data_IF_926786187480
#
_entry.id   IF_926786187480
#
_cell.length_a   1.000
_cell.length_b   1.000
_cell.length_c   1.000
_cell.angle_alpha   90.00
_cell.angle_beta   90.00
_cell.angle_gamma   90.00
#
_symmetry.space_group_name_H-M   'P 1'
#
loop_
_entity.id
_entity.type
_entity.pdbx_description
1 polymer ?
#
# COMPACT_ATOMS: atom_id res chain seq x y z
N UNK A 1 3.54 52.19 -28.40
CA UNK A 1 3.18 50.61 -29.48
C UNK A 1 4.28 49.66 -28.92
N UNK A 2 5.52 49.64 -29.66
CA UNK A 2 6.52 48.86 -29.61
C UNK A 2 7.08 48.23 -27.66
N UNK A 3 6.41 49.19 -26.86
CA UNK A 3 6.49 49.21 -25.44
C UNK A 3 5.73 48.17 -24.79
N UNK A 4 4.52 47.81 -25.24
CA UNK A 4 3.79 47.10 -24.99
C UNK A 4 3.52 45.60 -24.75
N UNK A 5 4.35 45.96 -26.04
CA UNK A 5 4.68 44.14 -26.70
C UNK A 5 5.99 43.72 -25.86
N UNK A 6 6.78 44.02 -25.74
CA UNK A 6 8.00 44.20 -24.86
C UNK A 6 7.85 43.80 -23.43
N UNK A 7 6.36 44.30 -22.88
CA UNK A 7 6.29 44.22 -21.74
C UNK A 7 5.73 43.25 -21.43
N UNK A 8 4.91 42.82 -22.39
CA UNK A 8 4.25 41.44 -22.61
C UNK A 8 4.79 40.26 -22.55
N UNK A 9 5.87 40.25 -23.47
CA UNK A 9 6.81 39.81 -23.98
C UNK A 9 7.38 38.98 -22.60
N UNK A 10 8.06 39.69 -21.58
CA UNK A 10 8.73 40.14 -20.13
C UNK A 10 7.64 39.42 -19.38
N UNK A 11 6.14 39.42 -18.94
CA UNK A 11 5.52 38.90 -18.42
C UNK A 11 4.98 38.01 -18.69
N UNK A 12 5.08 37.16 -19.88
CA UNK A 12 4.84 35.92 -20.34
C UNK A 12 6.04 34.56 -19.96
N UNK A 13 7.15 35.45 -20.13
CA UNK A 13 8.47 34.60 -19.51
C UNK A 13 8.98 34.29 -18.14
N UNK A 14 8.62 35.77 -17.26
CA UNK A 14 8.14 35.38 -15.65
C UNK A 14 7.80 34.70 -15.50
N UNK A 15 6.00 34.57 -16.29
CA UNK A 15 5.19 34.13 -15.98
C UNK A 15 5.43 31.95 -16.08
N UNK A 16 6.04 31.48 -16.69
CA UNK A 16 6.91 30.19 -17.46
C UNK A 16 7.83 29.78 -16.30
N UNK A 17 8.46 30.73 -15.77
CA UNK A 17 9.26 30.22 -14.70
C UNK A 17 8.99 30.09 -13.54
N UNK A 18 7.58 31.12 -13.08
CA UNK A 18 7.15 30.89 -11.99
C UNK A 18 6.10 29.32 -11.69
N UNK A 19 5.17 29.76 -12.92
CA UNK A 19 4.58 28.16 -13.31
C UNK A 19 5.27 26.95 -12.99
N UNK A 20 6.76 26.90 -13.65
CA UNK A 20 7.53 26.27 -13.44
C UNK A 20 8.20 25.55 -11.91
N UNK A 21 8.57 26.82 -11.21
CA UNK A 21 8.92 26.82 -10.01
C UNK A 21 7.85 25.85 -9.01
N UNK A 22 6.61 26.36 -9.61
CA UNK A 22 5.54 25.92 -8.68
C UNK A 22 5.39 24.53 -9.02
N UNK A 23 5.01 24.12 -10.24
CA UNK A 23 4.84 22.75 -10.78
C UNK A 23 6.14 21.81 -9.60
N UNK A 24 7.41 22.18 -9.95
CA UNK A 24 8.60 21.67 -9.08
C UNK A 24 8.37 20.92 -7.67
N UNK A 25 7.92 22.46 -7.10
CA UNK A 25 7.81 22.51 -5.54
C UNK A 25 6.66 21.78 -5.12
N UNK A 26 5.51 21.59 -5.78
CA UNK A 26 4.58 20.77 -5.77
C UNK A 26 4.58 19.10 -5.60
N UNK A 27 5.47 18.90 -6.83
CA UNK A 27 6.17 17.88 -7.37
C UNK A 27 7.23 16.84 -6.66
N UNK A 28 7.92 18.08 -6.26
CA UNK A 28 9.19 17.59 -4.79
C UNK A 28 8.82 17.48 -3.43
N UNK A 29 7.45 18.34 -3.20
CA UNK A 29 6.62 18.32 -1.60
C UNK A 29 6.08 16.95 -2.00
N UNK A 30 5.59 16.17 -2.98
CA UNK A 30 4.96 15.67 -3.07
C UNK A 30 5.38 13.82 -3.15
N UNK A 31 6.77 14.54 -3.96
CA UNK A 31 7.42 13.02 -3.63
C UNK A 31 8.21 12.96 -2.36
N UNK A 32 9.09 13.38 -1.61
CA UNK A 32 9.24 13.46 -0.33
C UNK A 32 8.54 13.15 0.68
N UNK A 33 7.25 13.78 0.39
CA UNK A 33 6.11 13.33 1.37
C UNK A 33 5.49 11.77 1.01
N UNK A 34 5.54 11.22 -0.26
CA UNK A 34 4.76 9.75 0.09
C UNK A 34 6.33 9.13 0.08
N UNK A 35 7.39 9.75 0.01
CA UNK A 35 8.65 7.84 -0.19
C UNK A 35 8.87 8.15 1.45
N UNK A 36 9.07 9.33 2.18
CA UNK A 36 9.90 9.44 2.96
C UNK A 36 9.04 9.52 4.36
N UNK A 37 8.08 10.03 4.34
CA UNK A 37 7.23 11.00 5.76
C UNK A 37 5.72 9.52 5.91
N UNK A 38 6.53 8.47 6.50
CA UNK A 38 5.94 7.40 7.14
C UNK A 38 4.54 7.53 7.64
N UNK A 39 4.01 8.29 8.48
CA UNK A 39 3.26 9.00 9.23
C UNK A 39 2.06 9.66 8.23
N UNK A 40 2.90 10.45 7.18
CA UNK A 40 1.99 11.29 6.65
C UNK A 40 0.87 11.02 5.62
N UNK A 41 0.54 9.46 5.32
CA UNK A 41 0.35 8.49 4.20
C UNK A 41 0.73 9.07 2.64
N UNK A 42 -0.12 8.77 1.28
CA UNK A 42 0.33 9.42 0.21
C UNK A 42 0.52 10.81 0.45
N UNK A 43 1.19 11.78 -0.52
CA UNK A 43 1.06 13.19 -0.60
C UNK A 43 -0.18 13.67 -1.84
N UNK A 44 -0.62 14.66 -1.31
CA UNK A 44 -1.86 14.99 -2.11
C UNK A 44 -2.23 14.82 -3.42
N UNK A 45 -0.84 14.64 -4.42
CA UNK A 45 -1.57 14.31 -6.33
C UNK A 45 -1.25 13.42 -6.24
N UNK A 46 -0.16 12.19 -5.37
CA UNK A 46 -0.51 10.81 -5.18
C UNK A 46 -1.98 10.21 -4.61
N UNK A 47 -2.55 10.64 -3.35
CA UNK A 47 -3.18 10.57 -2.97
C UNK A 47 -4.78 10.65 -4.14
N UNK A 48 -4.47 11.47 -4.75
CA UNK A 48 -5.53 11.83 -5.94
C UNK A 48 -5.18 10.99 -6.94
N UNK A 49 -4.16 10.88 -7.63
CA UNK A 49 -3.65 10.27 -8.47
C UNK A 49 -4.09 8.29 -8.55
N UNK A 50 -3.93 8.17 -7.09
CA UNK A 50 -4.08 6.79 -6.90
C UNK A 50 -5.93 6.57 -6.81
N UNK A 51 -6.41 7.86 -6.01
CA UNK A 51 -8.17 7.28 -6.09
C UNK A 51 -8.78 7.81 -7.82
N UNK A 52 -8.53 8.78 -8.35
CA UNK A 52 -8.45 8.36 -9.84
C UNK A 52 -7.95 7.08 -10.80
N UNK A 53 -7.27 6.08 -10.76
CA UNK A 53 -6.66 5.21 -10.87
C UNK A 53 -7.56 4.01 -10.81
N UNK A 54 -7.93 4.12 -9.15
CA UNK A 54 -9.06 3.58 -8.65
C UNK A 54 -10.15 3.51 -9.31
N UNK A 55 -10.95 4.61 -9.48
CA UNK A 55 -12.01 4.74 -9.79
C UNK A 55 -12.45 4.43 -11.04
N UNK A 56 -11.42 4.61 -12.01
CA UNK A 56 -11.48 4.17 -13.39
C UNK A 56 -11.44 2.93 -13.80
N UNK A 57 -10.32 2.31 -12.53
CA UNK A 57 -9.74 0.54 -12.47
C UNK A 57 -11.04 -0.47 -12.17
N UNK A 58 -12.30 -0.05 -11.14
CA UNK A 58 -13.51 -0.28 -10.64
C UNK A 58 -14.34 -0.74 -11.96
N UNK A 59 -14.68 -0.12 -12.49
CA UNK A 59 -15.34 -0.47 -13.48
C UNK A 59 -15.25 -2.13 -14.43
N UNK A 60 -13.80 -1.90 -14.47
CA UNK A 60 -12.92 -3.32 -15.21
C UNK A 60 -12.71 -3.96 -14.84
N UNK A 61 -12.66 -4.02 -12.97
CA UNK A 61 -11.81 -5.03 -12.24
C UNK A 61 -13.21 -6.47 -11.57
N UNK A 62 -14.19 -5.40 -12.05
CA UNK A 62 -15.52 -7.20 -11.48
C UNK A 62 -15.53 -7.82 -12.47
N UNK A 63 -14.83 -7.82 -13.59
CA UNK A 63 -15.31 -8.61 -14.54
C UNK A 63 -13.81 -9.78 -14.80
N UNK A 64 -12.55 -9.04 -14.20
CA UNK A 64 -11.30 -9.81 -15.14
C UNK A 64 -10.74 -10.21 -13.36
N UNK A 65 -10.35 -11.12 -12.76
CA UNK A 65 -9.54 -11.45 -11.79
C UNK A 65 -8.38 -10.87 -11.93
N UNK A 66 -7.71 -11.38 -12.59
CA UNK A 66 -6.25 -10.81 -13.21
C UNK A 66 -6.00 -9.27 -13.03
N UNK A 67 -6.88 -8.39 -13.57
CA UNK A 67 -7.16 -7.07 -14.18
C UNK A 67 -6.90 -6.37 -12.13
N UNK A 68 -7.72 -7.16 -11.17
CA UNK A 68 -7.20 -7.29 -10.09
C UNK A 68 -5.83 -7.33 -9.66
N UNK A 69 -5.15 -7.77 -9.80
CA UNK A 69 -4.01 -8.31 -9.17
C UNK A 69 -2.19 -7.57 -10.12
N UNK A 70 -3.36 -6.79 -11.02
CA UNK A 70 -2.25 -5.67 -11.80
C UNK A 70 -2.29 -4.27 -11.47
N UNK A 71 -3.54 -3.83 -10.47
CA UNK A 71 -4.11 -2.50 -10.22
C UNK A 71 -2.82 -1.92 -9.22
N UNK A 72 -2.34 -2.93 -8.17
CA UNK A 72 -1.36 -2.21 -7.45
C UNK A 72 -0.07 -1.61 -8.37
N UNK A 73 0.22 -2.40 -9.13
CA UNK A 73 1.68 -2.44 -10.32
C UNK A 73 1.24 -1.11 -10.85
N UNK A 74 0.31 -1.28 -11.40
CA UNK A 74 -0.11 0.16 -12.33
C UNK A 74 0.10 1.27 -12.01
N UNK A 75 -0.54 1.45 -10.53
CA UNK A 75 -0.94 2.38 -10.01
C UNK A 75 0.09 2.66 -9.72
N UNK A 76 1.72 2.48 -9.24
CA UNK A 76 2.86 2.59 -9.11
C UNK A 76 3.47 3.01 -9.88
N UNK A 77 3.30 2.58 -11.38
CA UNK A 77 4.25 2.93 -11.86
C UNK A 77 3.61 4.45 -12.97
N UNK A 78 2.08 4.17 -12.51
CA UNK A 78 1.65 5.41 -13.10
C UNK A 78 2.17 6.55 -12.24
N UNK A 79 1.91 6.57 -11.10
CA UNK A 79 2.96 7.43 -9.73
C UNK A 79 4.05 8.32 -10.37
N UNK A 80 4.93 6.86 -10.42
CA UNK A 80 6.35 7.60 -10.89
C UNK A 80 6.36 8.17 -12.39
N UNK A 81 5.73 7.69 -13.60
CA UNK A 81 5.36 8.31 -14.38
C UNK A 81 4.60 9.77 -14.31
N UNK A 82 4.01 10.34 -13.76
CA UNK A 82 3.41 11.51 -13.06
C UNK A 82 4.31 12.28 -12.83
N UNK A 83 5.00 11.88 -11.92
CA UNK A 83 6.02 12.81 -10.96
C UNK A 83 7.34 12.46 -12.24
N UNK A 84 7.98 12.04 -12.62
CA UNK A 84 8.97 12.28 -13.83
C UNK A 84 8.20 13.54 -15.29
N UNK A 85 7.19 13.04 -15.68
CA UNK A 85 6.48 14.19 -16.47
C UNK A 85 6.23 15.75 -16.16
N UNK A 86 5.90 15.65 -14.64
CA UNK A 86 5.76 16.85 -14.05
C UNK A 86 7.20 17.38 -13.73
N UNK A 87 8.32 17.15 -13.34
CA UNK A 87 9.71 17.43 -13.43
C UNK A 87 10.29 18.00 -14.47
N UNK A 88 10.15 16.93 -15.58
CA UNK A 88 10.47 17.50 -17.43
C UNK A 88 9.76 18.49 -17.32
N UNK A 89 8.14 18.25 -17.59
CA UNK A 89 7.32 19.79 -17.49
C UNK A 89 8.16 21.10 -16.92
N UNK A 90 8.06 20.95 -15.30
CA UNK A 90 8.42 22.05 -14.50
C UNK A 90 9.73 22.49 -15.23
N UNK A 91 11.05 21.57 -15.15
CA UNK A 91 12.17 22.36 -15.57
C UNK A 91 11.98 22.83 -17.14
N UNK A 92 11.57 22.34 -17.97
CA UNK A 92 11.07 22.86 -19.37
C UNK A 92 10.48 24.06 -19.43
N UNK A 93 9.77 24.47 -18.33
CA UNK A 93 9.00 25.92 -18.41
C UNK A 93 10.07 26.80 -17.45
N UNK A 94 10.77 26.56 -17.06
CA UNK A 94 11.65 26.96 -16.22
C UNK A 94 12.83 27.28 -17.41
N UNK A 95 13.05 26.84 -18.40
CA UNK A 95 14.01 27.16 -18.91
C UNK A 95 13.67 27.78 -20.46
N UNK A 96 12.11 27.81 -20.53
CA UNK A 96 11.22 28.22 -21.76
C UNK A 96 11.46 30.05 -21.04
N UNK A 97 11.32 29.92 -19.93
CA UNK A 97 11.29 31.38 -19.10
C UNK A 97 12.36 32.51 -20.00
N UNK A 98 13.35 31.71 -20.81
CA UNK A 98 13.88 32.93 -21.54
C UNK A 98 14.46 32.69 -23.14
N UNK A 99 14.28 32.89 -23.91
CA UNK A 99 14.76 32.51 -25.13
C UNK A 99 16.18 33.03 -25.15
N UNK A 100 17.05 33.11 -24.71
CA UNK A 100 18.79 33.52 -24.51
C UNK A 100 19.18 32.08 -23.26
N UNK A 101 18.28 31.27 -22.11
CA UNK A 101 18.65 30.35 -21.45
C UNK A 101 19.43 29.29 -22.39
N UNK A 102 19.74 29.05 -23.29
CA UNK A 102 19.84 27.78 -24.18
C UNK A 102 20.78 28.72 -25.53
N UNK A 103 21.87 27.84 -25.92
CA UNK A 103 22.23 28.04 -26.74
C UNK A 103 22.75 26.39 -27.60
N UNK A 104 22.11 26.58 -29.35
CA UNK A 104 22.42 25.27 -29.87
C UNK A 104 23.96 25.39 -30.21
N UNK A 105 24.98 24.61 -30.07
CA UNK A 105 26.22 24.63 -30.59
C UNK A 105 26.25 24.14 -31.78
N UNK A 106 25.48 23.52 -32.76
CA UNK A 106 25.53 22.56 -34.06
C UNK A 106 25.14 24.01 -34.97
N UNK A 107 24.44 25.14 -34.51
CA UNK A 107 23.79 25.83 -35.59
C UNK A 107 22.45 26.08 -36.29
N UNK A 108 22.04 24.95 -35.49
CA UNK A 108 20.19 24.64 -36.09
C UNK A 108 19.46 26.13 -36.11
N UNK A 109 20.09 27.23 -35.66
CA UNK A 109 19.29 28.61 -35.59
C UNK A 109 18.88 28.93 -34.13
N UNK A 110 17.78 29.37 -33.80
CA UNK A 110 16.81 29.97 -32.45
C UNK A 110 16.11 28.26 -31.88
N UNK A 111 17.06 28.14 -30.46
CA UNK A 111 16.00 26.97 -29.62
C UNK A 111 15.28 27.14 -29.75
N UNK A 112 14.25 26.07 -30.34
CA UNK A 112 12.43 25.60 -30.13
C UNK A 112 11.96 25.17 -28.71
N UNK A 113 10.92 25.01 -28.81
CA UNK A 113 10.08 24.31 -27.40
C UNK A 113 10.94 23.04 -27.72
N UNK A 114 10.75 22.05 -28.79
CA UNK A 114 11.34 20.59 -28.52
C UNK A 114 12.48 20.28 -28.07
N UNK A 115 13.25 21.33 -28.53
CA UNK A 115 14.92 21.85 -28.21
C UNK A 115 15.00 22.03 -26.68
N UNK A 116 14.14 22.32 -26.01
CA UNK A 116 14.35 22.61 -24.66
C UNK A 116 13.77 21.53 -23.79
N UNK A 117 12.42 21.13 -24.30
CA UNK A 117 12.50 19.35 -23.79
C UNK A 117 13.12 18.50 -23.93
N UNK A 118 14.17 18.47 -25.37
CA UNK A 118 15.08 17.47 -25.62
C UNK A 118 16.52 18.06 -24.52
N UNK A 119 16.41 18.91 -24.39
CA UNK A 119 17.33 19.24 -23.40
C UNK A 119 17.50 19.16 -21.69
N UNK A 120 16.08 19.45 -21.50
CA UNK A 120 15.78 18.83 -19.77
C UNK A 120 15.77 17.21 -19.79
N UNK A 121 15.17 16.58 -20.70
CA UNK A 121 14.86 15.46 -21.21
C UNK A 121 16.21 14.59 -20.87
N UNK A 122 17.56 14.96 -21.66
CA UNK A 122 18.94 14.54 -21.64
C UNK A 122 19.99 14.36 -20.12
N UNK A 123 19.33 16.20 -19.82
CA UNK A 123 19.86 16.70 -18.89
C UNK A 123 19.35 16.03 -17.49
N UNK A 124 17.66 16.01 -17.37
CA UNK A 124 17.34 14.81 -16.17
C UNK A 124 17.97 13.39 -15.95
N UNK A 125 18.15 13.13 -16.91
CA UNK A 125 18.16 11.41 -17.15
C UNK A 125 20.30 11.49 -17.08
N UNK A 126 20.78 12.34 -16.78
CA UNK A 126 22.69 12.60 -16.79
C UNK A 126 22.88 12.25 -18.29
N UNK A 127 22.33 12.07 -19.37
CA UNK A 127 22.92 11.93 -20.59
C UNK A 127 23.83 12.78 -21.28
N UNK A 128 23.37 14.02 -21.12
CA UNK A 128 24.74 14.91 -21.21
C UNK A 128 25.29 15.20 -22.86
N UNK A 129 24.48 15.04 -24.09
CA UNK A 129 24.92 14.99 -25.12
C UNK A 129 25.80 15.98 -25.45
N UNK A 130 25.33 17.54 -24.98
CA UNK A 130 26.17 18.71 -25.23
C UNK A 130 25.53 19.28 -26.68
N UNK A 131 24.80 18.71 -27.46
CA UNK A 131 24.42 20.13 -28.60
C UNK A 131 23.46 21.40 -28.47
N UNK A 132 22.99 21.19 -27.24
CA UNK A 132 22.25 22.13 -26.49
C UNK A 132 23.13 22.47 -24.98
N UNK A 133 23.58 24.03 -24.71
CA UNK A 133 24.04 23.98 -23.93
C UNK A 133 23.32 25.35 -23.02
N UNK A 134 23.51 25.19 -21.62
CA UNK A 134 23.31 26.56 -20.86
C UNK A 134 24.07 27.70 -21.27
N UNK A 135 23.48 29.14 -21.45
CA UNK A 135 24.51 30.26 -22.25
C UNK A 135 25.25 30.91 -20.82
N UNK A 136 24.19 30.94 -19.70
CA UNK A 136 25.24 31.71 -18.68
C UNK A 136 25.20 30.66 -17.16
N UNK A 137 26.05 31.33 -16.24
CA UNK A 137 26.14 30.82 -15.08
C UNK A 137 24.85 30.29 -14.63
N UNK A 138 23.68 31.16 -14.42
CA UNK A 138 22.27 30.97 -13.95
C UNK A 138 21.98 29.74 -14.30
N UNK A 139 22.46 29.49 -15.81
CA UNK A 139 21.20 28.82 -16.53
C UNK A 139 22.16 27.17 -16.42
N UNK A 140 23.50 27.67 -15.91
CA UNK A 140 24.42 26.41 -15.41
C UNK A 140 24.01 25.86 -14.54
N UNK A 141 23.78 26.68 -13.57
CA UNK A 141 23.07 26.07 -12.43
C UNK A 141 21.58 25.47 -12.08
N UNK A 142 20.88 25.91 -13.06
CA UNK A 142 19.74 25.50 -13.26
C UNK A 142 20.03 23.96 -13.85
N UNK A 143 20.71 24.04 -15.04
CA UNK A 143 21.30 22.93 -14.76
C UNK A 143 21.38 21.51 -14.39
N UNK A 144 23.00 21.94 -13.30
CA UNK A 144 22.55 21.25 -12.23
C UNK A 144 21.94 20.71 -11.27
N UNK A 145 20.70 22.02 -11.19
CA UNK A 145 19.88 21.36 -10.07
C UNK A 145 19.11 20.78 -10.71
N UNK A 146 18.74 20.73 -12.45
CA UNK A 146 18.09 19.63 -13.27
C UNK A 146 18.43 18.65 -12.84
N UNK A 147 19.55 18.29 -13.26
CA UNK A 147 20.43 17.08 -13.24
C UNK A 147 20.36 16.40 -10.89
N UNK A 148 20.66 17.10 -10.82
CA UNK A 148 20.53 16.63 -9.23
C UNK A 148 19.10 16.13 -8.86
N UNK A 149 17.55 16.95 -9.52
CA UNK A 149 16.40 16.53 -9.16
C UNK A 149 15.93 15.20 -9.60
N UNK A 150 16.91 15.23 -11.15
CA UNK A 150 16.34 13.59 -11.62
C UNK A 150 17.24 12.44 -11.03
N UNK A 151 18.52 12.73 -10.29
CA UNK A 151 19.36 11.33 -10.19
C UNK A 151 18.65 11.46 -8.63
N UNK A 152 18.39 12.31 -8.14
CA UNK A 152 17.22 12.58 -6.60
C UNK A 152 16.11 11.52 -6.90
N UNK A 153 15.51 12.17 -8.19
CA UNK A 153 14.06 11.12 -8.35
C UNK A 153 14.33 9.60 -8.49
N UNK A 154 15.59 9.36 -9.72
CA UNK A 154 15.35 8.00 -9.65
C UNK A 154 15.89 7.20 -8.51
N UNK A 155 16.74 7.40 -7.69
CA UNK A 155 17.16 7.17 -6.50
C UNK A 155 15.98 7.10 -5.51
N UNK A 156 15.40 7.39 -5.71
CA UNK A 156 14.26 7.42 -4.55
C UNK A 156 13.26 6.56 -5.11
N UNK A 157 12.67 6.88 -6.67
CA UNK A 157 11.91 6.24 -7.13
C UNK A 157 12.14 4.43 -6.99
N UNK A 158 13.96 4.08 -7.03
CA UNK A 158 13.97 3.01 -6.99
C UNK A 158 13.67 1.97 -5.74
N UNK A 159 14.56 2.96 -4.57
CA UNK A 159 14.19 2.64 -3.27
C UNK A 159 12.83 2.72 -2.80
N UNK A 160 11.54 3.31 -3.25
CA UNK A 160 10.46 3.31 -3.22
C UNK A 160 9.82 1.98 -3.25
N UNK A 161 10.19 1.55 -5.37
CA UNK A 161 9.62 0.30 -6.14
C UNK A 161 10.28 -1.08 -4.77
N UNK A 162 11.69 -1.11 -4.42
CA UNK A 162 11.92 -2.05 -3.84
C UNK A 162 11.23 -2.50 -2.55
N UNK A 163 11.02 -1.10 -1.81
CA UNK A 163 10.35 -0.68 -0.39
C UNK A 163 9.58 -1.34 -0.45
N UNK A 164 7.84 -0.97 -1.28
CA UNK A 164 7.14 -1.39 -1.68
C UNK A 164 6.65 -2.94 -2.09
N UNK A 165 7.89 -3.26 -2.99
CA UNK A 165 7.59 -4.68 -3.32
C UNK A 165 8.00 -5.65 -2.22
N UNK A 166 8.98 -5.52 -1.28
CA UNK A 166 9.49 -6.05 -0.17
C UNK A 166 7.88 -5.89 1.08
N UNK A 167 7.22 -5.06 1.11
CA UNK A 167 6.24 -4.99 1.66
C UNK A 167 4.70 -5.83 1.52
N UNK A 168 4.81 -5.97 -0.10
CA UNK A 168 3.97 -6.69 -1.10
C UNK A 168 4.21 -8.19 -0.24
N UNK A 169 5.54 -8.81 -0.65
CA UNK A 169 6.52 -10.03 -0.21
C UNK A 169 6.17 -10.44 1.49
N UNK A 170 5.82 -9.28 1.91
CA UNK A 170 6.09 -9.33 3.53
C UNK A 170 4.50 -10.17 3.92
N UNK A 171 3.20 -9.20 3.04
CA UNK A 171 1.90 -9.41 3.22
C UNK A 171 1.53 -10.53 3.20
N UNK A 172 2.13 -11.29 1.59
CA UNK A 172 1.99 -12.43 1.48
C UNK A 172 2.88 -13.93 2.14
N UNK A 173 4.02 -13.67 2.47
CA UNK A 173 4.76 -14.37 3.10
C UNK A 173 3.92 -14.53 5.32
N UNK A 174 3.34 -13.60 5.80
CA UNK A 174 2.08 -13.63 6.85
C UNK A 174 1.12 -14.67 6.22
N UNK A 175 0.25 -14.40 5.34
CA UNK A 175 -1.11 -14.83 5.01
C UNK A 175 -0.48 -16.63 4.96
N UNK A 176 0.50 -17.01 4.05
CA UNK A 176 1.46 -18.43 4.10
C UNK A 176 1.29 -18.85 4.96
N UNK A 177 2.11 -17.90 6.38
CA UNK A 177 2.39 -18.53 7.65
C UNK A 177 1.28 -19.10 8.34
N UNK A 178 -0.14 -18.20 7.91
CA UNK A 178 -1.22 -19.04 8.67
C UNK A 178 -1.69 -19.82 8.02
N UNK A 179 -2.26 -19.90 6.68
CA UNK A 179 -2.48 -20.71 6.35
C UNK A 179 -2.06 -21.97 6.36
N UNK A 180 -0.48 -21.91 5.73
CA UNK A 180 0.28 -23.70 6.29
C UNK A 180 0.18 -24.00 7.42
N UNK A 181 -0.56 -23.33 8.59
CA UNK A 181 -0.75 -24.03 9.81
C UNK A 181 -2.36 -24.70 9.75
N UNK A 182 -3.23 -24.67 8.67
CA UNK A 182 -4.31 -25.17 8.65
C UNK A 182 -5.29 -23.98 8.12
N UNK A 183 -6.47 -24.56 7.70
CA UNK A 183 -7.20 -23.74 6.55
C UNK A 183 -8.43 -23.07 7.34
N UNK A 184 -8.06 -23.35 8.55
CA UNK A 184 -9.43 -22.90 9.30
C UNK A 184 -8.86 -22.95 11.17
N UNK A 185 -9.66 -22.17 11.54
CA UNK A 185 -8.83 -21.66 12.78
C UNK A 185 -9.06 -22.86 13.99
N UNK A 186 -9.64 -23.75 13.95
CA UNK A 186 -10.07 -24.99 15.24
C UNK A 186 -9.42 -26.33 14.22
N UNK A 187 -9.07 -26.16 13.29
CA UNK A 187 -8.12 -26.92 12.82
C UNK A 187 -6.54 -27.05 13.28
N UNK A 188 -6.46 -25.40 13.01
CA UNK A 188 -4.89 -25.03 14.11
C UNK A 188 -4.84 -25.28 15.08
N UNK A 189 -5.67 -24.98 16.19
CA UNK A 189 -5.66 -25.55 17.23
C UNK A 189 -5.81 -26.41 17.91
N UNK A 190 -6.63 -27.47 16.72
CA UNK A 190 -6.76 -28.99 17.19
C UNK A 190 -4.89 -29.72 17.25
N UNK A 191 -4.15 -28.99 16.28
CA UNK A 191 -2.64 -29.34 16.00
C UNK A 191 -2.01 -29.28 16.63
N UNK A 192 -2.22 -27.93 17.84
CA UNK A 192 -1.48 -27.74 18.95
C UNK A 192 -1.71 -28.62 20.45
N UNK A 193 -2.86 -29.40 20.04
CA UNK A 193 -3.34 -29.76 21.39
C UNK A 193 -2.53 -31.18 21.35
N UNK A 194 -1.81 -31.51 22.37
CA UNK A 194 -0.81 -32.99 22.83
C UNK A 194 -2.04 -34.13 23.66
N UNK A 195 -2.77 -33.70 24.14
CA UNK A 195 -3.76 -34.65 24.85
C UNK A 195 -3.63 -34.08 25.93
N UNK A 196 -2.71 -33.27 26.66
CA UNK A 196 -2.84 -33.39 27.44
C UNK A 196 -2.84 -31.70 28.00
N UNK A 197 -2.53 -31.06 27.02
CA UNK A 197 -1.96 -29.61 26.69
C UNK A 197 -1.67 -29.04 25.58
N UNK A 198 -1.73 -27.60 25.49
CA UNK A 198 -1.08 -27.23 23.99
C UNK A 198 0.75 -26.97 24.22
N UNK A 199 0.77 -27.18 22.79
CA UNK A 199 2.62 -26.90 23.38
C UNK A 199 2.94 -27.05 21.71
N UNK A 200 3.94 -25.90 21.00
CA UNK A 200 4.33 -25.50 19.97
C UNK A 200 3.24 -24.87 19.20
N UNK A 201 2.25 -24.44 19.35
CA UNK A 201 1.40 -22.84 19.38
C UNK A 201 2.34 -21.50 19.50
N UNK A 202 3.32 -21.73 20.66
CA UNK A 202 4.16 -19.97 20.81
C UNK A 202 4.62 -19.49 19.87
N UNK A 203 5.55 -20.58 19.40
CA UNK A 203 6.44 -19.76 18.22
C UNK A 203 5.63 -19.82 17.05
N UNK A 204 4.29 -20.53 16.53
CA UNK A 204 3.84 -19.61 15.51
C UNK A 204 3.17 -18.21 15.64
N UNK A 205 2.78 -18.37 16.87
CA UNK A 205 1.64 -17.14 17.44
C UNK A 205 2.47 -16.11 17.55
N UNK A 206 3.53 -16.05 17.88
CA UNK A 206 4.64 -15.16 18.10
C UNK A 206 5.09 -14.62 17.03
N UNK A 207 5.24 -15.27 15.84
CA UNK A 207 5.95 -15.38 14.84
C UNK A 207 4.83 -14.77 13.79
N UNK A 208 3.56 -15.07 14.14
CA UNK A 208 2.50 -14.68 13.24
C UNK A 208 1.90 -12.74 13.79
N UNK A 209 2.39 -12.42 14.95
CA UNK A 209 2.03 -11.93 15.93
C UNK A 209 2.95 -10.48 15.27
N UNK A 210 4.46 -10.85 15.17
CA UNK A 210 5.31 -10.12 14.46
C UNK A 210 4.88 -9.36 13.30
N UNK A 211 4.76 -10.34 12.64
CA UNK A 211 4.62 -10.14 11.41
C UNK A 211 3.49 -9.20 10.74
N UNK A 212 2.45 -9.34 11.83
CA UNK A 212 1.36 -8.59 11.41
C UNK A 212 1.37 -7.05 11.97
N UNK A 213 2.36 -7.47 13.06
CA UNK A 213 3.43 -6.17 13.49
C UNK A 213 3.69 -5.23 12.30
N UNK A 214 4.44 -5.84 12.03
CA UNK A 214 5.11 -5.26 10.73
C UNK A 214 4.23 -5.16 9.26
N UNK A 215 3.12 -5.47 9.24
CA UNK A 215 2.04 -5.57 8.00
C UNK A 215 1.76 -3.64 8.24
N UNK A 216 1.12 -4.21 9.14
CA UNK A 216 0.69 -2.81 10.21
C UNK A 216 1.22 -1.74 9.70
N UNK A 217 2.66 -1.35 10.11
CA UNK A 217 3.56 -0.75 10.11
C UNK A 217 3.94 -0.07 8.39
N UNK A 218 4.10 -1.28 7.53
CA UNK A 218 4.05 -1.13 5.93
C UNK A 218 2.85 -0.32 5.75
N UNK A 219 1.32 -0.99 6.00
CA UNK A 219 0.19 -0.16 5.40
C UNK A 219 0.28 1.13 5.58
N UNK A 220 1.09 1.41 6.97
CA UNK A 220 1.28 2.98 7.60
C UNK A 220 1.76 3.61 6.81
N UNK A 221 3.26 3.40 6.12
CA UNK A 221 4.38 3.84 5.57
C UNK A 221 4.45 3.51 4.01
N UNK A 222 3.49 2.74 3.27
CA UNK A 222 2.72 2.58 1.75
C UNK A 222 1.86 2.24 1.64
N UNK A 223 0.85 3.98 1.45
CA UNK A 223 -0.58 3.21 1.21
C UNK A 223 -0.72 2.94 0.28
N UNK A 224 0.02 2.78 -0.96
CA UNK A 224 -0.04 2.43 -2.07
C UNK A 224 -0.44 0.36 -1.99
N UNK A 225 -0.10 0.04 -0.71
CA UNK A 225 -0.34 -1.32 -0.62
C UNK A 225 -1.80 -2.12 -0.53
N UNK A 226 -2.65 -0.92 -0.72
CA UNK A 226 -3.85 -1.24 -0.10
C UNK A 226 -4.46 -1.97 -1.62
N UNK A 227 -4.16 -1.41 -2.89
CA UNK A 227 -4.31 -1.73 -4.46
C UNK A 227 -3.32 -2.61 -4.48
N UNK A 228 -2.32 -3.32 -3.64
CA UNK A 228 -1.91 -4.36 -4.27
C UNK A 228 -2.64 -5.72 -3.58
N UNK A 229 -3.63 -6.33 -4.37
CA UNK A 229 -4.55 -7.69 -4.33
C UNK A 229 -3.90 -8.38 -5.06
N UNK A 230 -3.95 -9.69 -4.20
CA UNK A 230 -3.36 -10.96 -4.54
C UNK A 230 -4.56 -11.89 -4.76
N UNK A 231 -4.25 -12.44 -6.34
CA UNK A 231 -5.41 -13.51 -7.20
C UNK A 231 -5.64 -14.66 -6.42
N UNK A 232 -4.44 -15.60 -5.73
CA UNK A 232 -4.93 -16.86 -4.66
C UNK A 232 -5.54 -16.81 -3.68
N UNK A 233 -6.95 -16.84 -3.43
CA UNK A 233 -7.54 -16.72 -2.01
C UNK A 233 -6.75 -17.10 -1.26
N UNK A 234 -5.61 -18.40 -0.78
CA UNK A 234 -4.84 -18.81 0.04
C UNK A 234 -3.87 -17.79 0.95
N UNK A 235 -3.42 -16.62 -0.27
CA UNK A 235 -2.66 -16.02 -0.21
C UNK A 235 -3.26 -14.63 0.16
N UNK A 236 -4.33 -14.41 0.53
CA UNK A 236 -5.38 -12.92 1.21
C UNK A 236 -4.63 -12.71 2.08
N UNK A 237 -4.25 -12.21 2.95
CA UNK A 237 -3.77 -11.53 4.44
C UNK A 237 -5.05 -11.25 4.91
N UNK A 238 -6.13 -10.87 4.50
CA UNK A 238 -7.14 -10.67 5.24
C UNK A 238 -8.16 -11.94 5.64
N UNK A 239 -7.84 -12.90 5.20
CA UNK A 239 -8.44 -14.08 4.72
C UNK A 239 -7.37 -14.89 6.44
N UNK A 240 -5.94 -15.02 6.20
CA UNK A 240 -5.24 -15.31 7.47
C UNK A 240 -5.48 -14.43 8.61
N UNK A 241 -5.75 -13.15 8.35
CA UNK A 241 -6.10 -12.06 9.61
C UNK A 241 -7.21 -12.64 10.26
N UNK A 242 -8.72 -13.46 9.76
CA UNK A 242 -10.01 -13.72 10.19
C UNK A 242 -9.24 -15.28 10.69
N UNK A 243 -8.79 -15.91 10.04
CA UNK A 243 -8.19 -17.34 10.11
C UNK A 243 -7.52 -17.33 11.85
N UNK A 244 -6.49 -16.36 11.70
CA UNK A 244 -5.79 -15.90 13.38
C UNK A 244 -6.84 -15.59 14.30
N UNK A 245 -7.41 -15.11 13.88
CA UNK A 245 -8.53 -14.06 15.15
C UNK A 245 -9.67 -15.28 15.47
N UNK A 246 -10.04 -16.59 14.87
CA UNK A 246 -10.43 -17.34 15.20
C UNK A 246 -9.78 -18.50 16.06
N UNK A 247 -8.68 -18.62 15.91
CA UNK A 247 -7.84 -19.25 16.63
C UNK A 247 -7.68 -18.64 17.91
N UNK A 248 -7.49 -16.98 18.02
CA UNK A 248 -7.46 -16.26 18.95
C UNK A 248 -8.75 -16.61 20.03
N UNK A 249 -9.89 -16.76 19.34
CA UNK A 249 -11.10 -16.59 19.69
C UNK A 249 -11.33 -18.06 20.35
N UNK A 250 -10.67 -19.11 19.93
CA UNK A 250 -11.14 -20.23 20.12
C UNK A 250 -9.91 -20.65 21.45
N UNK A 251 -8.89 -20.78 21.54
CA UNK A 251 -8.00 -20.63 22.57
C UNK A 251 -8.12 -20.06 24.09
N UNK A 252 -9.22 -18.52 23.98
CA UNK A 252 -9.59 -17.47 24.44
C UNK A 252 -10.92 -17.51 25.49
N UNK A 253 -11.55 -18.06 24.45
CA UNK A 253 -12.91 -18.42 24.95
C UNK A 253 -13.99 -19.59 24.65
N UNK A 254 -13.30 -20.45 23.84
CA UNK A 254 -13.59 -22.06 23.27
C UNK A 254 -12.90 -22.73 24.60
N UNK A 255 -11.37 -23.24 24.78
CA UNK A 255 -10.81 -24.05 25.71
C UNK A 255 -11.13 -23.24 27.19
N UNK A 256 -11.37 -24.73 27.88
CA UNK A 256 -11.29 -24.50 29.53
C UNK A 256 -10.57 -24.02 29.87
N UNK A 257 -10.69 -22.68 31.12
CA UNK A 257 -9.90 -22.00 31.80
C UNK A 257 -8.56 -22.61 32.12
N UNK A 258 -8.11 -23.71 32.78
CA UNK A 258 -7.21 -24.51 33.05
C UNK A 258 -6.18 -24.89 32.17
N UNK A 259 -6.70 -25.34 30.61
CA UNK A 259 -5.96 -26.03 29.42
C UNK A 259 -5.51 -24.88 28.56
N UNK A 260 -5.38 -23.56 28.55
CA UNK A 260 -5.33 -22.42 28.53
C UNK A 260 -4.25 -22.25 27.92
N UNK A 261 -3.50 -21.57 26.29
CA UNK A 261 -2.18 -21.30 26.22
C UNK A 261 -1.77 -20.05 27.15
N UNK A 262 -0.32 -19.72 27.37
CA UNK A 262 0.18 -18.72 27.97
C UNK A 262 -0.52 -17.14 27.68
N UNK A 263 -1.32 -16.85 28.62
CA UNK A 263 -2.12 -15.36 28.17
C UNK A 263 -1.83 -14.50 27.69
N UNK A 264 0.01 -14.16 27.91
CA UNK A 264 0.61 -13.05 27.83
C UNK A 264 0.24 -13.14 25.87
N UNK A 265 0.83 -14.18 25.54
CA UNK A 265 1.22 -14.31 23.94
C UNK A 265 -0.38 -14.41 23.12
N UNK A 266 -1.26 -14.87 23.94
CA UNK A 266 -2.83 -15.00 23.22
C UNK A 266 -3.25 -13.33 23.25
N UNK A 267 -2.91 -12.73 24.08
CA UNK A 267 -2.64 -11.38 24.19
C UNK A 267 -2.64 -10.57 23.69
N UNK A 268 -1.13 -10.53 23.22
CA UNK A 268 -0.28 -9.75 22.48
C UNK A 268 -0.36 -9.94 20.97
N UNK A 269 -1.07 -11.32 20.52
CA UNK A 269 -1.71 -11.32 19.17
C UNK A 269 -2.98 -10.62 18.81
N UNK A 270 -3.90 -10.45 19.79
CA UNK A 270 -5.12 -10.05 19.47
C UNK A 270 -5.10 -8.31 19.44
N UNK A 271 -3.90 -8.06 19.89
CA UNK A 271 -3.96 -6.63 20.62
C UNK A 271 -3.47 -6.43 19.04
N UNK A 272 -2.81 -7.24 18.29
CA UNK A 272 -2.08 -7.19 16.98
C UNK A 272 -2.79 -6.96 15.77
N UNK A 273 -4.34 -7.69 15.76
CA UNK A 273 -5.38 -7.83 15.28
C UNK A 273 -6.09 -6.66 15.59
N UNK A 274 -6.18 -6.25 16.52
CA UNK A 274 -6.54 -4.61 17.58
C UNK A 274 -6.50 -3.71 16.15
N UNK A 275 -4.77 -3.65 16.05
CA UNK A 275 -4.16 -2.76 15.79
C UNK A 275 -4.62 -2.55 14.24
N UNK A 276 -4.74 -3.87 13.69
CA UNK A 276 -4.91 -3.83 11.81
C UNK A 276 -6.52 -2.97 11.62
N UNK A 277 -7.24 -3.75 12.68
CA UNK A 277 -8.84 -3.36 12.51
C UNK A 277 -8.77 -1.88 12.53
N UNK A 278 -7.92 -1.23 13.48
CA UNK A 278 -8.39 0.05 13.70
C UNK A 278 -7.72 1.06 12.77
N UNK A 279 -6.18 0.62 11.90
CA UNK A 279 -6.08 0.98 10.88
C UNK A 279 -7.07 0.70 9.73
N UNK A 280 -7.36 -0.46 9.59
CA UNK A 280 -8.67 -0.03 8.62
C UNK A 280 -10.17 0.39 8.42
N UNK A 281 -10.28 0.54 9.76
CA UNK A 281 -11.32 1.79 9.48
C UNK A 281 -11.29 3.01 9.72
N UNK A 282 -9.74 3.15 9.29
CA UNK A 282 -9.69 4.84 9.17
C UNK A 282 -9.03 4.90 7.52
N UNK A 283 -9.22 3.59 6.75
CA UNK A 283 -9.66 3.67 5.63
C UNK A 283 -10.95 3.65 5.01
N UNK A 284 -11.43 3.61 5.63
CA UNK A 284 -12.98 3.79 5.50
C UNK A 284 -13.89 2.34 5.24
N UNK A 285 -13.63 1.48 5.91
CA UNK A 285 -14.16 -0.22 5.26
C UNK A 285 -15.05 -0.25 6.44
N UNK A 286 -15.96 -0.28 5.98
CA UNK A 286 -17.40 -0.75 6.72
C UNK A 286 -17.96 -1.94 6.89
N UNK A 287 -18.02 -2.41 8.64
CA UNK A 287 -18.25 -3.51 9.34
C UNK A 287 -19.69 -4.23 8.13
N UNK A 288 -19.72 -5.35 8.30
CA UNK A 288 -20.99 -6.45 7.43
C UNK A 288 -21.98 -6.12 8.62
N UNK A 289 -23.42 -6.11 7.49
CA UNK A 289 -23.97 -6.23 8.25
C UNK A 289 -24.35 -7.13 9.52
N UNK A 290 -23.78 -8.27 9.11
CA UNK A 290 -23.66 -9.62 9.62
C UNK A 290 -22.88 -10.13 10.30
N UNK A 291 -22.51 -11.03 11.27
CA UNK A 291 -21.25 -11.53 11.62
C UNK A 291 -21.26 -12.83 10.97
N UNK A 292 -19.90 -13.21 10.74
CA UNK A 292 -19.26 -14.29 10.30
C UNK A 292 -20.11 -15.86 11.01
N UNK A 293 -20.02 -17.23 10.10
CA UNK A 293 -19.85 -17.82 10.81
C UNK A 293 -19.16 -18.46 12.38
N UNK A 294 -19.97 -19.10 13.58
CA UNK A 294 -19.27 -19.25 14.64
C UNK A 294 -17.80 -20.35 14.10
N UNK A 295 -16.40 -20.04 15.26
CA UNK A 295 -15.79 -21.03 14.88
C UNK A 295 -16.19 -22.24 15.44
N UNK A 296 -15.74 -23.56 15.17
CA UNK A 296 -16.19 -25.20 15.25
C UNK A 296 -15.76 -25.09 16.26
N UNK A 297 -16.79 -24.73 17.60
CA UNK A 297 -16.12 -25.66 18.93
C UNK A 297 -16.53 -26.93 18.75
N UNK A 298 -17.34 -27.79 18.55
CA UNK A 298 -17.38 -29.18 18.43
C UNK A 298 -16.43 -30.01 18.17
N UNK A 299 -15.47 -29.43 16.76
CA UNK A 299 -14.44 -30.04 16.33
C UNK A 299 -13.17 -29.92 17.43
N UNK A 300 -12.77 -29.08 18.06
CA UNK A 300 -12.16 -29.30 19.16
C UNK A 300 -12.35 -30.70 20.58
N UNK A 301 -13.95 -30.10 20.91
CA UNK A 301 -14.60 -31.48 21.61
C UNK A 301 -14.30 -33.02 21.29
N UNK A 302 -14.49 -32.89 19.77
CA UNK A 302 -14.35 -34.51 19.40
C UNK A 302 -12.55 -34.87 19.43
N UNK A 303 -11.94 -33.56 19.41
CA UNK A 303 -10.58 -33.92 19.47
C UNK A 303 -9.75 -33.83 20.81
N UNK A 304 -11.04 -33.95 22.00
CA UNK A 304 -10.43 -34.50 23.20
C UNK A 304 -9.78 -33.13 24.07
N UNK A 305 -10.22 -31.53 23.28
CA UNK A 305 -9.75 -30.65 24.04
C UNK A 305 -10.92 -29.95 25.01
N UNK A 306 -10.31 -29.95 26.64
CA UNK A 306 -11.42 -29.69 27.63
C UNK A 306 -12.25 -27.69 26.93
N UNK A 307 -13.36 -27.99 26.57
CA UNK A 307 -14.32 -26.76 25.73
C UNK A 307 -15.06 -26.69 26.81
N UNK A 308 -15.63 -24.88 26.95
CA UNK A 308 -16.51 -24.14 27.68
C UNK A 308 -17.83 -25.14 27.08
N UNK A 309 -18.78 -24.33 28.04
CA UNK A 309 -19.80 -24.60 27.24
C UNK A 309 -20.92 -23.77 26.01
N UNK A 310 -21.57 -24.19 24.95
CA UNK A 310 -21.75 -23.73 23.76
C UNK A 310 -22.62 -22.64 24.28
N UNK A 311 -22.99 -22.29 25.33
CA UNK A 311 -23.67 -21.43 25.76
C UNK A 311 -23.23 -20.18 26.05
N UNK A 312 -22.00 -20.60 26.80
CA UNK A 312 -21.06 -19.56 27.28
C UNK A 312 -20.19 -19.11 26.07
N UNK A 313 -19.82 -20.09 25.49
CA UNK A 313 -18.81 -19.88 24.06
C UNK A 313 -19.93 -18.81 22.82
N UNK A 314 -21.00 -18.64 22.93
CA UNK A 314 -22.05 -18.27 21.98
C UNK A 314 -22.20 -16.88 22.65
N UNK A 315 -22.11 -16.83 24.24
CA UNK A 315 -22.48 -15.14 24.68
C UNK A 315 -20.93 -14.52 24.54
N UNK A 316 -20.02 -14.89 24.60
CA UNK A 316 -18.32 -14.67 24.35
C UNK A 316 -18.35 -14.22 22.91
N UNK A 317 -19.38 -15.07 21.79
CA UNK A 317 -19.23 -14.48 20.52
C UNK A 317 -20.15 -13.01 20.61
N UNK A 318 -21.20 -13.12 20.92
CA UNK A 318 -22.10 -11.96 21.01
C UNK A 318 -21.41 -10.96 21.28
N UNK A 319 -21.04 -10.84 22.80
CA UNK A 319 -20.21 -9.69 22.90
C UNK A 319 -18.65 -9.04 21.88
N UNK A 320 -18.36 -10.02 21.25
CA UNK A 320 -17.26 -9.59 19.94
C UNK A 320 -17.89 -8.81 18.68
N UNK A 321 -19.51 -8.97 18.34
CA UNK A 321 -20.13 -9.11 17.46
C UNK A 321 -19.44 -8.03 16.26
N UNK A 322 -18.98 -6.77 17.11
CA UNK A 322 -18.55 -5.89 15.87
C UNK A 322 -17.13 -6.01 15.79
N UNK A 323 -16.80 -6.70 16.35
CA UNK A 323 -15.02 -7.24 15.69
C UNK A 323 -15.34 -7.91 14.44
N UNK A 324 -16.30 -9.02 14.96
CA UNK A 324 -16.07 -10.19 14.05
C UNK A 324 -17.01 -9.35 12.71
N UNK A 325 -18.06 -8.64 12.87
CA UNK A 325 -18.14 -7.70 11.44
C UNK A 325 -17.35 -7.11 11.06
N UNK A 326 -16.71 -6.54 11.36
CA UNK A 326 -15.22 -5.59 11.11
C UNK A 326 -14.75 -6.41 10.10
N UNK A 327 -14.22 -7.64 10.61
CA UNK A 327 -13.54 -8.49 10.04
C UNK A 327 -14.31 -8.87 8.77
N UNK A 328 -15.00 -9.44 8.65
CA UNK A 328 -16.18 -10.10 7.85
C UNK A 328 -16.07 -8.62 6.70
N UNK A 329 -16.40 -7.55 7.14
CA UNK A 329 -16.50 -6.35 6.28
C UNK A 329 -15.32 -6.60 4.89
N UNK A 330 -14.08 -6.65 5.88
CA UNK A 330 -12.63 -6.40 5.34
C UNK A 330 -12.64 -7.73 3.94
N UNK A 331 -13.25 -8.98 4.67
CA UNK A 331 -13.10 -10.06 3.88
C UNK A 331 -14.08 -10.33 2.44
N UNK A 332 -14.95 -9.52 2.48
CA UNK A 332 -15.96 -8.92 1.83
C UNK A 332 -15.71 -7.85 1.13
N UNK A 333 -14.95 -7.37 1.00
CA UNK A 333 -14.21 -5.82 0.46
C UNK A 333 -12.96 -6.71 -0.49
N UNK A 334 -12.08 -7.15 0.32
CA UNK A 334 -11.72 -8.15 -0.79
C UNK A 334 -12.06 -9.20 -2.01
N UNK A 335 -13.10 -9.65 -2.01
CA UNK A 335 -14.21 -10.05 -2.67
C UNK A 335 -13.55 -11.66 -2.20
N UNK A 336 -13.38 -11.84 -0.85
CA UNK A 336 -13.37 -13.57 -0.41
C UNK A 336 -14.43 -13.95 0.23
N UNK A 337 -14.32 -15.07 0.86
CA UNK A 337 -15.16 -15.93 1.15
C UNK A 337 -14.68 -15.92 2.77
N UNK A 338 -15.34 -15.97 3.77
CA UNK A 338 -15.37 -16.38 5.58
C UNK A 338 -14.64 -18.14 5.47
N UNK A 339 -13.21 -17.91 6.14
CA UNK A 339 -12.77 -19.68 6.13
C UNK A 339 -13.54 -20.22 6.91
N UNK A 340 -14.79 -20.54 6.27
CA UNK A 340 -16.20 -21.47 7.14
C UNK A 340 -15.70 -22.91 6.74
N UNK A 341 -16.10 -24.13 7.36
CA UNK A 341 -15.68 -25.74 7.50
C UNK A 341 -16.65 -25.97 5.85
N UNK A 342 -15.64 -27.25 5.22
CA UNK A 342 -16.86 -27.76 4.37
C UNK A 342 -18.36 -27.92 4.29
N UNK A 343 -18.47 -28.36 6.01
CA UNK A 343 -19.62 -28.75 6.01
C UNK A 343 -20.93 -27.59 5.81
N UNK A 344 -20.38 -26.12 6.25
CA UNK A 344 -21.00 -25.02 5.96
C UNK A 344 -20.96 -24.63 4.44
N UNK A 345 -20.79 -25.01 3.64
CA UNK A 345 -20.46 -24.99 2.17
C UNK A 345 -21.65 -25.95 1.47
N UNK A 346 -22.05 -26.75 2.19
CA UNK A 346 -23.39 -27.60 1.56
C UNK A 346 -24.81 -26.82 1.95
N UNK A 347 -24.76 -26.15 2.72
CA UNK A 347 -26.16 -25.24 3.14
C UNK A 347 -26.38 -23.86 2.95
N UNK A 348 -25.52 -23.62 2.02
CA UNK A 348 -25.71 -22.04 1.34
C UNK A 348 -25.77 -22.41 0.14
#
# INVERSE_FOLDING_TARGET
MLSDWTVSFGVMRTVYVAIGIVVLGITVVDLLWTTLWVEGGAGPLTAWLMAGTWAGMRTTVGHYPRVRSLSGPVILILTLSVWIVLLWAGWTLVFAGSASSLIDTVGRGPVSWIDRMYFVGYTLFTLGIGDIVPRDGRWQLATTMTTASGMLFVTLSVSYVLSVLDAVTQKRAFANGITGLGPQGSSIVRQGWTGEAFAGLELPLSASTAQLNRLVANHRAYPLLHYFHTTEAEHAPVVAIAILDDVLTLLRFGVADHDRPSEPITTNARASVDNYLELLRSAFIQPADRTPPPPNLDSLREAGIPTVSEEAFDGSLAEMADRRRALLGLVEDDLRQWPASEADRTEA
#
